data_IF_868899824380
#
_entry.id   IF_868899824380
#
_cell.length_a   1.000
_cell.length_b   1.000
_cell.length_c   1.000
_cell.angle_alpha   90.00
_cell.angle_beta   90.00
_cell.angle_gamma   90.00
#
_symmetry.space_group_name_H-M   'P 1'
#
loop_
_entity.id
_entity.type
_entity.pdbx_description
1 polymer ?
#
# COMPACT_ATOMS: atom_id res chain seq x y z
N UNK A 1 54.33 -0.84 -4.19
CA UNK A 1 53.24 -0.55 -4.75
C UNK A 1 52.47 -1.12 -5.39
N UNK A 2 51.16 -1.12 -5.84
CA UNK A 2 50.12 -1.97 -6.11
C UNK A 2 49.55 -3.22 -4.89
N UNK A 3 49.13 -2.75 -3.61
CA UNK A 3 48.14 -3.59 -3.02
C UNK A 3 47.05 -2.55 -2.37
N UNK A 4 46.52 -1.56 -3.12
CA UNK A 4 46.07 -0.69 -2.49
C UNK A 4 44.53 -0.57 -3.33
N UNK A 5 44.45 -1.23 -4.13
CA UNK A 5 43.60 -0.50 -5.94
C UNK A 5 42.63 -2.01 -5.83
N UNK A 6 42.84 -3.11 -5.33
CA UNK A 6 41.99 -4.27 -5.37
C UNK A 6 41.02 -4.09 -4.58
N UNK A 7 41.00 -3.97 -2.72
CA UNK A 7 40.16 -3.34 -1.97
C UNK A 7 39.11 -2.89 -2.09
N UNK A 8 39.29 -1.64 -2.74
CA UNK A 8 38.18 -0.93 -3.89
C UNK A 8 37.34 -1.18 -4.25
N UNK A 9 37.74 -2.00 -5.11
CA UNK A 9 37.43 -2.52 -6.44
C UNK A 9 35.90 -3.73 -6.15
N UNK A 10 36.28 -4.31 -4.73
CA UNK A 10 35.91 -5.40 -4.39
C UNK A 10 34.37 -5.10 -3.31
N UNK A 11 34.79 -3.82 -2.93
CA UNK A 11 33.59 -3.14 -2.27
C UNK A 11 32.50 -2.64 -3.45
N UNK A 12 32.96 -2.61 -4.84
CA UNK A 12 32.41 -2.00 -5.87
C UNK A 12 31.34 -3.46 -6.67
N UNK A 13 31.69 -4.96 -6.16
CA UNK A 13 31.05 -5.73 -6.30
C UNK A 13 29.99 -5.21 -5.08
N UNK A 14 28.65 -4.50 -5.82
CA UNK A 14 27.85 -4.76 -6.60
C UNK A 14 26.83 -5.48 -4.77
N UNK A 15 26.79 -4.96 -3.85
CA UNK A 15 24.76 -4.63 -3.59
C UNK A 15 24.29 -4.29 -4.51
N UNK A 16 24.06 -5.51 -5.15
CA UNK A 16 22.89 -5.73 -6.62
C UNK A 16 21.77 -5.29 -5.53
N UNK A 17 21.34 -3.51 -4.92
CA UNK A 17 19.95 -3.53 -4.30
C UNK A 17 19.02 -4.46 -4.44
N UNK A 18 18.68 -5.65 -4.14
CA UNK A 18 17.82 -6.57 -4.38
C UNK A 18 16.41 -5.72 -4.30
N UNK A 19 15.83 -5.41 -5.57
CA UNK A 19 14.75 -4.27 -5.41
C UNK A 19 13.75 -5.29 -5.60
N UNK A 20 12.38 -4.55 -4.99
CA UNK A 20 11.39 -5.34 -4.82
C UNK A 20 10.75 -6.13 -6.26
N UNK A 21 11.62 -5.87 -7.50
CA UNK A 21 10.83 -6.40 -8.83
C UNK A 21 11.71 -7.61 -8.91
N UNK A 22 12.80 -7.76 -8.05
CA UNK A 22 13.76 -8.85 -8.46
C UNK A 22 12.99 -10.00 -7.59
N UNK A 23 12.78 -9.26 -6.09
CA UNK A 23 11.97 -10.52 -5.14
C UNK A 23 10.36 -10.56 -5.72
N UNK A 24 9.86 -9.92 -6.80
CA UNK A 24 8.31 -10.10 -7.02
C UNK A 24 8.65 -11.25 -8.33
N UNK A 25 9.38 -11.64 -9.12
CA UNK A 25 9.60 -12.43 -10.08
C UNK A 25 9.98 -14.02 -9.31
N UNK A 26 10.40 -14.12 -8.70
CA UNK A 26 11.05 -15.50 -7.97
C UNK A 26 9.95 -15.77 -6.41
N UNK A 27 9.46 -14.58 -6.14
CA UNK A 27 8.44 -14.93 -4.64
C UNK A 27 6.74 -15.09 -4.91
N UNK A 28 6.48 -16.31 -5.35
CA UNK A 28 4.93 -16.53 -5.42
C UNK A 28 4.19 -15.97 -4.40
N UNK A 29 4.42 -16.28 -3.24
CA UNK A 29 3.93 -15.27 -2.13
C UNK A 29 3.50 -13.63 -2.09
N UNK A 30 4.66 -13.34 -2.69
CA UNK A 30 4.91 -11.73 -2.75
C UNK A 30 3.85 -11.31 -4.14
N UNK A 31 3.66 -12.11 -5.33
CA UNK A 31 3.07 -12.08 -6.34
C UNK A 31 2.13 -12.20 -5.58
N UNK A 32 1.31 -13.29 -5.21
CA UNK A 32 -0.23 -13.49 -4.52
C UNK A 32 -0.70 -11.97 -3.72
N UNK A 33 0.21 -11.56 -3.17
CA UNK A 33 -0.15 -10.87 -2.13
C UNK A 33 -0.42 -9.15 -2.58
N UNK A 34 0.45 -8.95 -3.95
CA UNK A 34 0.07 -7.73 -5.00
C UNK A 34 -0.68 -8.08 -5.61
N UNK A 35 -1.25 -9.22 -6.02
CA UNK A 35 -2.96 -9.54 -6.46
C UNK A 35 -3.79 -9.33 -5.92
N UNK A 36 -3.65 -9.79 -5.07
CA UNK A 36 -4.49 -9.78 -3.53
C UNK A 36 -4.94 -8.03 -3.38
N UNK A 37 -4.13 -7.42 -3.11
CA UNK A 37 -4.24 -5.99 -3.24
C UNK A 37 -4.77 -5.08 -4.70
N UNK A 38 -4.52 -5.61 -5.81
CA UNK A 38 -4.90 -5.04 -7.30
C UNK A 38 -6.76 -5.56 -6.85
N UNK A 39 -7.12 -6.68 -7.14
CA UNK A 39 -8.11 -7.11 -7.29
C UNK A 39 -8.99 -6.50 -5.70
N UNK A 40 -8.89 -6.02 -4.61
CA UNK A 40 -9.48 -5.85 -4.00
C UNK A 40 -9.01 -3.76 -4.02
N UNK A 41 -8.02 -3.23 -5.02
CA UNK A 41 -8.46 -2.18 -5.62
C UNK A 41 -9.23 -1.87 -6.52
N UNK A 42 -9.71 -3.05 -7.70
CA UNK A 42 -10.62 -3.08 -8.17
C UNK A 42 -11.95 -2.86 -8.10
N UNK A 43 -12.03 -3.77 -6.76
CA UNK A 43 -13.29 -4.49 -6.29
C UNK A 43 -13.86 -2.77 -5.78
N UNK A 44 -13.11 -1.76 -4.77
CA UNK A 44 -13.28 -0.67 -4.45
C UNK A 44 -13.45 0.24 -5.44
N UNK A 45 -12.48 0.28 -6.57
CA UNK A 45 -13.03 1.59 -7.22
C UNK A 45 -14.52 1.29 -8.07
N UNK A 46 -15.09 0.05 -8.68
CA UNK A 46 -16.22 -0.70 -8.99
C UNK A 46 -17.00 0.04 -7.80
N UNK A 47 -16.89 -0.39 -7.08
CA UNK A 47 -18.02 -0.11 -5.47
C UNK A 47 -17.82 1.34 -5.69
N UNK A 48 -17.25 2.17 -5.19
CA UNK A 48 -17.11 3.69 -5.24
C UNK A 48 -17.79 4.51 -6.24
N UNK A 49 -17.21 3.94 -7.64
CA UNK A 49 -17.41 4.84 -8.69
C UNK A 49 -19.03 4.52 -9.03
N UNK A 50 -19.35 3.35 -9.05
CA UNK A 50 -21.00 3.27 -9.43
C UNK A 50 -22.09 3.79 -8.74
N UNK A 51 -21.93 4.77 -7.60
CA UNK A 51 -22.54 5.24 -6.87
C UNK A 51 -22.50 6.97 -7.98
N UNK A 52 -21.66 7.16 -7.94
CA UNK A 52 -21.26 8.20 -8.66
C UNK A 52 -21.64 8.32 -10.42
N UNK A 53 -20.93 7.32 -10.77
CA UNK A 53 -21.29 6.61 -12.09
C UNK A 53 -23.09 7.20 -12.46
N UNK A 54 -23.71 6.78 -11.64
CA UNK A 54 -25.16 6.69 -11.42
C UNK A 54 -25.80 8.51 -11.50
N UNK A 55 -25.20 8.63 -10.30
CA UNK A 55 -25.36 10.72 -10.51
C UNK A 55 -25.40 11.05 -11.65
N UNK A 56 -24.24 11.19 -12.15
CA UNK A 56 -23.28 11.70 -13.42
C UNK A 56 -24.23 11.21 -14.52
N UNK A 57 -24.46 9.78 -14.52
CA UNK A 57 -25.65 9.30 -16.13
C UNK A 57 -27.13 10.19 -15.89
N UNK A 58 -28.03 10.08 -14.74
CA UNK A 58 -28.81 11.04 -14.50
C UNK A 58 -28.69 12.32 -15.02
N UNK A 59 -27.56 12.99 -14.52
CA UNK A 59 -27.00 14.67 -15.28
C UNK A 59 -27.37 14.77 -16.19
N UNK A 60 -26.28 13.85 -17.07
CA UNK A 60 -25.93 13.68 -18.32
C UNK A 60 -27.21 14.00 -19.42
N UNK A 61 -27.83 12.57 -19.17
CA UNK A 61 -28.99 12.26 -19.89
C UNK A 61 -30.38 12.84 -19.78
N UNK A 62 -30.28 13.00 -18.42
CA UNK A 62 -31.83 13.45 -17.60
C UNK A 62 -32.13 15.19 -17.90
N UNK A 63 -31.07 16.28 -17.85
CA UNK A 63 -31.67 17.52 -17.23
C UNK A 63 -30.85 18.95 -17.87
N UNK A 64 -29.23 18.78 -17.80
CA UNK A 64 -28.39 19.55 -17.57
C UNK A 64 -27.55 20.08 -18.67
N UNK A 65 -26.15 18.80 -18.90
CA UNK A 65 -25.36 19.18 -19.84
C UNK A 65 -24.32 18.11 -20.24
N UNK A 66 -24.16 17.31 -21.53
CA UNK A 66 -23.17 16.22 -21.59
C UNK A 66 -21.87 16.26 -21.20
N UNK A 67 -21.49 17.34 -21.21
CA UNK A 67 -19.95 17.79 -21.17
C UNK A 67 -20.02 16.98 -19.47
N UNK A 68 -20.50 17.11 -18.67
CA UNK A 68 -21.02 16.98 -17.37
C UNK A 68 -19.55 15.99 -17.25
N UNK A 69 -20.26 14.82 -18.02
CA UNK A 69 -18.89 13.91 -18.15
C UNK A 69 -17.64 14.01 -17.75
N UNK A 70 -16.96 14.82 -18.14
CA UNK A 70 -15.74 15.07 -18.11
C UNK A 70 -15.37 15.09 -16.98
N UNK A 71 -16.02 15.46 -15.82
CA UNK A 71 -15.86 15.75 -14.24
C UNK A 71 -16.04 14.91 -13.55
N UNK A 72 -16.28 13.58 -14.28
CA UNK A 72 -16.63 12.29 -13.63
C UNK A 72 -15.10 11.49 -12.93
N UNK A 73 -14.29 11.17 -13.59
CA UNK A 73 -12.91 11.12 -13.60
C UNK A 73 -12.32 11.49 -12.08
N UNK A 74 -11.98 12.68 -12.18
CA UNK A 74 -11.78 13.92 -10.45
C UNK A 74 -12.25 13.35 -9.46
N UNK A 75 -14.25 13.07 -9.30
CA UNK A 75 -14.34 13.14 -8.40
C UNK A 75 -14.73 11.69 -8.17
N UNK A 76 -14.47 10.81 -9.17
CA UNK A 76 -14.76 9.50 -8.89
C UNK A 76 -13.95 9.02 -7.79
N UNK A 77 -12.39 9.90 -8.60
CA UNK A 77 -10.71 9.86 -7.27
C UNK A 77 -11.03 9.85 -6.07
N UNK A 78 -11.87 11.59 -6.13
CA UNK A 78 -11.89 12.14 -4.89
C UNK A 78 -13.13 11.29 -3.63
N UNK A 79 -13.98 10.70 -3.96
CA UNK A 79 -14.70 9.56 -3.49
C UNK A 79 -14.21 8.46 -2.90
N UNK A 80 -12.95 7.98 -4.22
CA UNK A 80 -12.39 6.59 -3.67
C UNK A 80 -11.62 7.15 -2.67
N UNK A 81 -10.74 8.39 -2.35
CA UNK A 81 -9.68 8.52 -0.83
C UNK A 81 -10.72 8.94 -0.30
N UNK A 82 -11.76 9.18 0.27
CA UNK A 82 -12.81 9.13 1.42
C UNK A 82 -13.32 8.39 1.60
N UNK A 83 -13.82 7.36 0.76
CA UNK A 83 -14.35 6.36 0.94
C UNK A 83 -13.60 5.06 1.80
N UNK A 84 -12.26 4.95 1.14
CA UNK A 84 -11.41 4.22 1.70
C UNK A 84 -11.12 4.17 2.48
N UNK A 85 -10.58 5.90 2.79
CA UNK A 85 -9.85 6.28 4.02
C UNK A 85 -10.86 6.33 5.30
N UNK A 86 -11.95 6.73 5.25
CA UNK A 86 -13.55 6.01 5.86
C UNK A 86 -13.13 4.95 6.51
N UNK A 87 -12.96 3.97 5.61
CA UNK A 87 -13.47 2.24 6.03
C UNK A 87 -12.48 1.85 6.23
N UNK A 88 -10.96 2.71 6.04
CA UNK A 88 -9.83 1.91 6.95
C UNK A 88 -9.77 2.58 8.14
N UNK A 89 -9.81 3.67 8.43
CA UNK A 89 -10.06 4.08 10.23
C UNK A 89 -11.03 3.45 10.80
N UNK A 90 -12.17 3.12 10.62
CA UNK A 90 -13.12 2.44 11.29
C UNK A 90 -13.11 0.91 11.14
N UNK A 91 -12.78 0.52 10.20
CA UNK A 91 -12.56 -0.86 10.02
C UNK A 91 -11.27 -1.63 9.62
N UNK A 92 -10.45 -1.13 9.42
CA UNK A 92 -8.89 -1.30 9.18
C UNK A 92 -9.10 -2.00 8.16
N UNK A 93 -10.06 -2.06 6.92
CA UNK A 93 -10.30 -2.83 5.65
C UNK A 93 -11.40 -2.01 4.55
N UNK A 94 -11.61 -2.11 3.67
CA UNK A 94 -12.24 -1.31 2.63
C UNK A 94 -13.11 -2.82 2.71
N UNK A 95 -14.47 -2.69 1.29
CA UNK A 95 -14.74 -3.70 1.16
C UNK A 95 -14.32 -4.95 0.07
N UNK A 96 -13.51 -4.71 -0.55
CA UNK A 96 -12.41 -4.51 -1.26
C UNK A 96 -11.71 -5.92 -0.38
N UNK A 97 -10.70 -5.23 -0.05
CA UNK A 97 -9.68 -5.43 1.06
C UNK A 97 -10.37 -7.03 1.91
N UNK A 98 -11.57 -6.69 1.93
CA UNK A 98 -12.64 -7.82 3.30
C UNK A 98 -12.75 -9.11 2.46
N UNK A 99 -13.22 -8.66 0.73
CA UNK A 99 -13.60 -9.86 0.07
C UNK A 99 -12.03 -10.56 -0.07
N UNK A 100 -11.01 -9.53 -0.35
CA UNK A 100 -9.55 -10.58 -0.29
C UNK A 100 -8.80 -11.39 0.63
N UNK A 101 -9.70 -10.83 1.90
CA UNK A 101 -8.96 -11.31 3.52
C UNK A 101 -7.76 -10.99 3.89
N UNK A 102 -7.60 -9.32 3.27
CA UNK A 102 -6.70 -8.47 3.71
C UNK A 102 -6.96 -7.63 4.51
N UNK A 103 -6.12 -7.06 5.30
CA UNK A 103 -6.81 -5.50 5.73
C UNK A 103 -5.20 -5.34 6.32
N UNK A 104 -5.56 -3.40 6.97
CA UNK A 104 -4.34 -2.84 7.04
C UNK A 104 -4.33 -2.46 8.92
N UNK A 105 -2.81 -2.97 8.86
CA UNK A 105 -1.97 -2.53 10.31
C UNK A 105 -1.00 -1.63 10.03
N UNK A 106 -1.16 -0.57 11.20
CA UNK A 106 -0.09 0.20 11.63
C UNK A 106 1.11 -0.78 12.09
N UNK A 107 2.04 -0.13 11.84
CA UNK A 107 3.55 -0.66 12.22
C UNK A 107 3.93 -0.24 13.49
N UNK A 108 3.52 1.37 14.00
CA UNK A 108 3.46 2.10 15.30
C UNK A 108 2.17 1.65 16.24
N UNK A 109 2.31 1.86 17.04
CA UNK A 109 0.78 1.64 18.13
C UNK A 109 0.01 3.18 18.18
N UNK A 110 -0.22 4.07 17.05
CA UNK A 110 -0.92 4.60 16.72
C UNK A 110 -1.54 4.71 15.02
N UNK A 111 -2.56 5.00 15.11
CA UNK A 111 -3.61 4.92 13.30
C UNK A 111 -4.09 5.77 13.90
N UNK A 112 -3.84 7.11 12.80
CA UNK A 112 -4.43 8.45 13.38
C UNK A 112 -5.59 8.38 11.30
N UNK A 113 -6.12 9.34 11.72
CA UNK A 113 -7.20 9.72 10.34
C UNK A 113 -6.59 9.85 9.44
N UNK A 114 -5.28 10.84 9.39
CA UNK A 114 -4.31 11.64 8.45
C UNK A 114 -3.38 10.46 8.01
N UNK A 115 -3.00 9.57 9.06
CA UNK A 115 -2.23 8.10 8.00
C UNK A 115 -3.36 7.62 6.85
N UNK A 116 -4.45 7.69 7.57
CA UNK A 116 -5.62 6.47 6.32
C UNK A 116 -6.18 7.79 5.48
N UNK A 117 -5.79 9.01 5.20
CA UNK A 117 -6.03 9.67 4.35
C UNK A 117 -4.71 9.64 3.23
N UNK A 118 -3.03 10.04 4.00
CA UNK A 118 -2.62 10.31 2.85
C UNK A 118 -2.01 8.73 1.89
N UNK A 119 -2.31 7.54 3.15
CA UNK A 119 -2.17 6.48 2.31
C UNK A 119 -3.14 5.86 1.19
N UNK A 120 -4.23 6.51 1.42
CA UNK A 120 -5.27 6.73 0.27
C UNK A 120 -5.44 7.57 -0.86
N UNK A 121 -3.83 8.79 -0.77
CA UNK A 121 -4.43 9.98 -1.71
C UNK A 121 -3.54 9.59 -3.12
N UNK A 122 -3.01 8.30 -3.52
CA UNK A 122 -2.47 8.00 -4.72
C UNK A 122 -3.99 7.44 -5.39
N UNK A 123 -4.93 6.98 -4.82
CA UNK A 123 -6.28 6.48 -5.17
C UNK A 123 -6.54 7.91 -6.15
N UNK A 124 -6.09 9.14 -5.60
CA UNK A 124 -6.96 10.63 -6.58
C UNK A 124 -7.13 10.17 -7.90
N UNK A 125 -6.31 9.13 -8.47
CA UNK A 125 -6.01 9.41 -9.67
C UNK A 125 -5.42 7.38 -10.51
N UNK A 126 -5.80 6.67 -11.41
CA UNK A 126 -4.91 5.50 -11.56
C UNK A 126 -3.98 5.24 -12.28
N UNK A 127 -3.38 6.54 -12.37
CA UNK A 127 -1.48 6.85 -12.86
C UNK A 127 -1.25 6.80 -11.15
N UNK A 128 -1.72 7.83 -10.24
CA UNK A 128 -1.34 7.95 -9.07
C UNK A 128 -0.69 6.69 -8.23
N UNK A 129 -2.00 5.49 -8.40
CA UNK A 129 -1.34 4.63 -7.77
C UNK A 129 -0.48 3.69 -8.17
N UNK A 130 -0.37 3.59 -9.69
CA UNK A 130 0.14 2.88 -10.11
C UNK A 130 1.65 3.33 -9.77
N UNK A 131 1.93 4.93 -10.10
CA UNK A 131 3.19 5.47 -9.70
C UNK A 131 3.64 5.18 -8.10
N UNK A 132 2.58 5.30 -7.51
CA UNK A 132 2.70 4.47 -5.26
C UNK A 132 3.40 3.59 -5.46
N UNK A 133 3.02 2.49 -6.28
CA UNK A 133 2.90 0.93 -5.99
C UNK A 133 4.71 0.76 -6.89
N UNK A 134 4.96 1.31 -8.41
CA UNK A 134 6.17 1.36 -9.02
C UNK A 134 7.47 1.97 -7.81
N UNK A 135 7.25 3.36 -7.05
CA UNK A 135 8.04 3.91 -6.28
C UNK A 135 8.31 2.71 -5.08
N UNK A 136 7.13 2.38 -4.47
CA UNK A 136 7.02 1.03 -2.99
C UNK A 136 8.23 -0.16 -3.36
N UNK A 137 8.38 -0.32 -4.62
CA UNK A 137 9.00 -1.30 -5.32
C UNK A 137 10.31 -1.49 -5.64
N UNK A 138 10.68 0.16 -5.58
CA UNK A 138 11.88 0.77 -6.35
C UNK A 138 12.30 1.13 -5.39
N UNK A 139 12.04 1.46 -4.04
CA UNK A 139 12.44 2.07 -2.98
C UNK A 139 13.06 0.56 -1.99
N UNK A 140 14.03 0.99 -1.50
CA UNK A 140 14.62 0.60 -0.03
C UNK A 140 13.49 0.18 0.99
N UNK A 141 13.21 -0.95 1.82
CA UNK A 141 12.50 -1.34 2.68
C UNK A 141 11.58 -2.18 2.14
N UNK A 142 10.53 -3.09 2.98
CA UNK A 142 9.69 -3.90 2.90
C UNK A 142 8.80 -4.22 1.30
N UNK A 143 9.09 -5.18 0.64
CA UNK A 143 8.91 -5.44 -1.11
C UNK A 143 7.35 -5.35 -1.30
N UNK A 144 6.27 -5.36 0.64
CA UNK A 144 5.28 -5.64 0.31
C UNK A 144 4.02 -4.23 0.82
N UNK A 145 4.94 -3.05 0.54
CA UNK A 145 4.29 -1.75 1.40
C UNK A 145 4.70 -1.32 -0.15
N UNK A 146 3.14 0.12 -0.34
CA UNK A 146 3.57 0.71 -1.11
C UNK A 146 4.87 2.12 -0.89
N UNK A 147 4.91 3.19 -1.49
CA UNK A 147 5.39 4.01 -1.00
C UNK A 147 4.46 5.02 -0.14
N UNK A 148 3.85 5.02 -0.06
CA UNK A 148 2.85 5.69 0.87
C UNK A 148 1.91 5.30 1.98
N UNK A 149 2.30 3.78 2.03
CA UNK A 149 2.33 2.98 2.88
C UNK A 149 3.72 3.01 4.06
N UNK A 150 4.65 3.02 3.55
CA UNK A 150 6.03 3.74 3.93
C UNK A 150 5.42 4.62 4.99
N UNK A 151 5.62 5.97 4.26
CA UNK A 151 5.44 7.15 4.91
C UNK A 151 4.01 7.11 5.87
N UNK A 152 3.44 6.06 5.93
CA UNK A 152 2.22 6.09 7.24
C UNK A 152 2.78 4.99 7.95
N UNK A 153 4.00 4.44 7.82
CA UNK A 153 4.19 3.11 8.43
C UNK A 153 3.23 2.41 9.22
N UNK A 154 2.79 2.24 7.65
CA UNK A 154 1.72 0.70 7.51
C UNK A 154 1.64 -0.15 6.49
N UNK A 155 1.38 -1.20 7.29
CA UNK A 155 1.49 -2.46 5.95
C UNK A 155 -0.25 -2.81 5.68
N UNK A 156 0.00 -3.98 4.72
CA UNK A 156 -1.37 -5.13 4.31
C UNK A 156 -0.58 -6.48 4.57
N UNK A 157 -1.61 -7.08 5.60
CA UNK A 157 -1.30 -8.27 5.38
C UNK A 157 -2.72 -9.38 5.85
N UNK A 158 -2.59 -10.38 5.79
CA UNK A 158 -3.70 -11.15 5.63
C UNK A 158 -4.89 -11.04 7.19
N UNK A 159 -5.84 -11.42 7.45
CA UNK A 159 -6.66 -11.13 8.03
C UNK A 159 -6.23 -12.21 9.30
N UNK A 160 -5.92 -12.10 10.65
CA UNK A 160 -5.69 -12.61 11.58
C UNK A 160 -3.84 -13.74 11.31
N UNK A 161 -3.60 -13.14 10.10
CA UNK A 161 -1.62 -13.29 10.07
C UNK A 161 -0.81 -12.80 11.01
N UNK A 162 0.12 -12.85 11.87
CA UNK A 162 0.81 -12.10 12.60
C UNK A 162 1.37 -11.31 11.98
N UNK A 163 2.08 -9.56 12.53
CA UNK A 163 2.81 -9.06 11.68
C UNK A 163 4.40 -9.68 11.89
N UNK A 164 4.78 -10.17 10.93
CA UNK A 164 6.11 -10.53 10.74
C UNK A 164 6.88 -9.74 11.39
N UNK A 165 7.21 -8.38 12.01
CA UNK A 165 7.88 -7.58 12.32
C UNK A 165 7.44 -7.19 13.80
N UNK A 166 6.08 -7.51 14.02
CA UNK A 166 6.08 -7.56 15.89
C UNK A 166 6.57 -8.79 16.59
N UNK A 167 6.72 -9.71 15.97
CA UNK A 167 7.08 -11.11 16.32
C UNK A 167 8.81 -10.74 16.48
N UNK A 168 9.75 -10.06 15.33
CA UNK A 168 11.07 -10.20 15.66
C UNK A 168 11.30 -8.71 16.84
N UNK A 169 10.44 -7.56 17.09
CA UNK A 169 10.44 -6.51 17.81
C UNK A 169 10.18 -7.27 19.25
N UNK A 170 8.96 -8.09 19.50
CA UNK A 170 8.86 -8.45 20.71
C UNK A 170 9.79 -9.29 21.03
N UNK A 171 10.55 -10.60 20.46
CA UNK A 171 11.17 -11.26 20.34
C UNK A 171 12.75 -11.31 20.80
N UNK A 172 13.21 -9.71 20.54
CA UNK A 172 14.34 -9.33 20.86
C UNK A 172 13.48 -8.34 22.00
N UNK A 173 12.61 -7.77 22.16
CA UNK A 173 12.77 -7.11 23.48
C UNK A 173 12.85 -7.79 24.63
N UNK A 174 11.82 -8.88 24.15
CA UNK A 174 11.99 -9.91 25.42
C UNK A 174 13.31 -10.76 25.72
N UNK A 175 13.76 -10.71 24.82
CA UNK A 175 15.19 -11.49 24.99
C UNK A 175 16.02 -10.36 25.80
N UNK A 176 16.05 -9.37 26.21
CA UNK A 176 17.01 -8.38 26.60
C UNK A 176 16.38 -7.79 27.67
N UNK A 177 14.65 -8.22 28.13
CA UNK A 177 14.78 -8.15 29.45
C UNK A 177 15.15 -9.25 30.28
N UNK A 178 15.36 -10.69 29.78
CA UNK A 178 15.70 -11.99 30.60
C UNK A 178 16.88 -11.88 30.46
N UNK A 179 17.69 -11.23 29.89
CA UNK A 179 19.30 -11.28 30.37
C UNK A 179 20.07 -10.26 31.46
N UNK A 180 18.87 -9.14 31.53
CA UNK A 180 19.41 -8.21 32.61
C UNK A 180 19.18 -8.41 34.07
N UNK A 181 18.36 -9.86 34.22
CA UNK A 181 18.08 -10.48 35.72
C UNK A 181 18.98 -11.37 35.88
N UNK A 182 19.99 -11.85 35.40
CA UNK A 182 20.90 -12.82 35.85
C UNK A 182 22.38 -12.54 35.98
#
# INVERSE_FOLDING_TARGET
>A
MIDGQSEGTNLKMEIDMVTGFDLLHDNKPLQKHWIKRLIAYLIDFIVSSMLIYLVFFFLTIGLLDPSMIWYFPMTAGMVQVFYSAALEYASKKTIGKAIMKIEVESLTYSFETSDAIIRNLSKLHGILVLLDWVAGMASEGDPRQRYLDRLTETTVKGIGEPLHVREFIDDHLFRDEVTEER
#
